data_IF_337278487218
#
_entry.id   IF_337278487218
#
_cell.length_a   1.000
_cell.length_b   1.000
_cell.length_c   1.000
_cell.angle_alpha   90.00
_cell.angle_beta   90.00
_cell.angle_gamma   90.00
#
_symmetry.space_group_name_H-M   'P 1'
#
loop_
_entity.id
_entity.type
_entity.pdbx_description
1 polymer ?
#
# COMPACT_ATOMS: atom_id res chain seq x y z
N UNK A 1 -30.09 -30.62 -36.01
CA UNK A 1 -30.27 -30.28 -34.67
C UNK A 1 -28.78 -29.82 -34.98
N UNK A 2 -28.31 -28.71 -34.74
CA UNK A 2 -27.59 -27.98 -34.26
C UNK A 2 -27.26 -27.82 -32.66
N UNK A 3 -25.83 -28.60 -32.16
CA UNK A 3 -25.61 -28.36 -30.80
C UNK A 3 -24.48 -27.35 -30.30
N UNK A 4 -24.71 -26.55 -29.47
CA UNK A 4 -23.76 -25.94 -28.96
C UNK A 4 -23.60 -26.34 -27.63
N UNK A 5 -22.27 -26.29 -27.64
CA UNK A 5 -21.60 -25.02 -26.51
C UNK A 5 -19.63 -25.39 -26.04
N UNK A 6 -19.42 -24.46 -25.73
CA UNK A 6 -18.20 -24.25 -26.19
C UNK A 6 -16.85 -24.64 -24.96
N UNK A 7 -15.71 -24.47 -25.96
CA UNK A 7 -14.30 -24.22 -25.37
C UNK A 7 -14.24 -24.52 -23.84
N UNK A 8 -13.77 -25.30 -23.38
CA UNK A 8 -13.24 -25.03 -21.92
C UNK A 8 -11.78 -24.58 -22.16
N UNK A 9 -11.76 -23.53 -21.23
CA UNK A 9 -10.14 -22.91 -21.13
C UNK A 9 -10.08 -22.78 -19.71
N UNK A 10 -9.51 -23.29 -18.70
CA UNK A 10 -9.24 -22.40 -17.57
C UNK A 10 -7.98 -22.67 -17.40
N UNK A 11 -7.52 -21.02 -17.94
CA UNK A 11 -6.14 -20.29 -17.95
C UNK A 11 -5.96 -20.30 -16.50
N UNK A 12 -5.54 -20.27 -15.20
CA UNK A 12 -5.24 -20.31 -14.27
C UNK A 12 -3.44 -20.02 -14.39
N UNK A 13 -3.04 -19.12 -15.16
CA UNK A 13 -1.73 -18.79 -14.98
C UNK A 13 -1.21 -18.25 -14.21
N UNK A 14 -0.30 -18.76 -13.65
CA UNK A 14 0.32 -18.41 -12.33
C UNK A 14 1.36 -17.04 -12.64
N UNK A 15 1.91 -16.55 -12.05
CA UNK A 15 3.10 -15.52 -11.46
C UNK A 15 4.30 -15.25 -12.50
N UNK A 16 4.16 -13.45 -12.60
CA UNK A 16 5.61 -13.13 -12.70
C UNK A 16 6.31 -13.15 -13.41
N UNK A 17 6.82 -12.00 -14.08
CA UNK A 17 8.40 -11.44 -14.69
C UNK A 17 8.24 -10.99 -16.22
N UNK A 18 8.58 -9.36 -15.95
CA UNK A 18 9.16 -8.72 -16.84
C UNK A 18 8.41 -7.55 -16.54
N UNK A 19 8.92 -6.41 -16.22
CA UNK A 19 10.73 -5.97 -16.90
C UNK A 19 10.78 -4.92 -17.65
N UNK A 20 10.53 -3.35 -17.82
CA UNK A 20 10.60 -2.76 -18.53
C UNK A 20 9.99 -3.02 -20.04
N UNK A 21 9.34 -1.43 -20.17
CA UNK A 21 9.35 -0.10 -19.95
C UNK A 21 8.45 1.01 -20.23
N UNK A 22 8.92 2.16 -19.30
CA UNK A 22 8.13 3.31 -19.04
C UNK A 22 7.11 4.12 -19.89
N UNK A 23 5.81 3.22 -20.07
CA UNK A 23 4.85 4.59 -20.06
C UNK A 23 4.01 4.34 -18.32
N UNK A 24 4.63 3.98 -17.52
CA UNK A 24 4.75 3.30 -16.15
C UNK A 24 4.57 4.79 -14.76
N UNK A 25 3.84 5.70 -14.92
CA UNK A 25 4.34 6.36 -13.56
C UNK A 25 2.39 5.99 -13.16
N UNK A 26 1.17 6.06 -14.09
CA UNK A 26 0.26 5.90 -13.61
C UNK A 26 -0.13 4.45 -13.44
N UNK A 27 0.47 3.91 -14.24
CA UNK A 27 0.17 2.61 -14.34
C UNK A 27 0.72 1.27 -13.35
N UNK A 28 2.09 1.93 -12.91
CA UNK A 28 2.62 1.15 -11.52
C UNK A 28 1.84 1.54 -10.65
N UNK A 29 1.74 2.75 -10.25
CA UNK A 29 1.15 3.54 -9.16
C UNK A 29 -0.30 2.92 -8.89
N UNK A 30 -1.23 2.65 -10.25
CA UNK A 30 -2.28 2.28 -10.03
C UNK A 30 -2.30 0.47 -10.11
N UNK A 31 -1.26 -0.30 -10.58
CA UNK A 31 -1.28 -1.61 -10.07
C UNK A 31 -0.67 -2.09 -8.75
N UNK A 32 -0.06 -1.21 -8.29
CA UNK A 32 0.30 -1.21 -7.16
C UNK A 32 -0.69 -0.96 -5.74
N UNK A 33 -1.43 0.20 -6.35
CA UNK A 33 -2.76 -0.24 -5.64
C UNK A 33 -3.76 -0.93 -5.77
N UNK A 34 -4.03 -1.50 -6.67
CA UNK A 34 -4.54 -3.00 -7.17
C UNK A 34 -4.31 -4.12 -6.47
N UNK A 35 -3.12 -4.16 -6.96
CA UNK A 35 -2.18 -5.28 -5.90
C UNK A 35 -2.42 -5.49 -4.67
N UNK A 36 -2.21 -4.28 -3.29
CA UNK A 36 -2.59 -4.06 -2.38
C UNK A 36 -4.11 -3.97 -2.12
N UNK A 37 -4.93 -3.87 -2.99
CA UNK A 37 -6.60 -3.79 -2.54
C UNK A 37 -6.40 -5.49 -3.05
N UNK A 38 -6.52 -5.90 -3.73
CA UNK A 38 -6.58 -7.69 -4.07
C UNK A 38 -6.14 -8.10 -3.20
N UNK A 39 -4.78 -7.88 -2.65
CA UNK A 39 -4.08 -8.71 -1.13
C UNK A 39 -4.71 -7.99 0.05
N UNK A 40 -5.86 -7.56 0.05
CA UNK A 40 -6.50 -7.04 1.09
C UNK A 40 -7.82 -7.52 0.69
N UNK A 41 -8.29 -7.72 -0.40
CA UNK A 41 -9.29 -8.97 -0.65
C UNK A 41 -9.65 -9.87 -0.53
N UNK A 42 -8.30 -10.55 -0.41
CA UNK A 42 -8.55 -12.04 -0.76
C UNK A 42 -8.17 -12.96 0.84
N UNK A 43 -7.70 -11.88 2.02
CA UNK A 43 -7.76 -12.24 3.14
C UNK A 43 -9.05 -12.19 4.53
N UNK A 44 -9.58 -13.23 5.03
CA UNK A 44 -10.95 -12.78 5.72
C UNK A 44 -9.89 -12.52 7.09
N UNK A 45 -10.65 -11.53 7.91
CA UNK A 45 -10.87 -11.34 9.46
C UNK A 45 -9.80 -10.47 10.10
N UNK A 46 -9.83 -11.20 11.37
CA UNK A 46 -8.80 -10.48 12.32
C UNK A 46 -7.43 -10.41 12.20
N UNK A 47 -7.13 -10.66 11.03
CA UNK A 47 -5.54 -10.78 10.35
C UNK A 47 -5.39 -9.14 9.68
N UNK A 48 -6.68 -9.10 9.30
CA UNK A 48 -6.21 -7.60 8.34
C UNK A 48 -5.92 -6.57 9.77
N UNK A 49 -7.04 -6.36 10.63
CA UNK A 49 -7.14 -5.75 11.99
C UNK A 49 -5.67 -5.46 12.64
N UNK A 50 -5.09 -6.66 12.95
CA UNK A 50 -3.57 -6.75 13.03
C UNK A 50 -2.75 -6.30 12.30
N UNK A 51 -2.78 -6.35 10.78
CA UNK A 51 -2.07 -5.79 9.66
C UNK A 51 -1.72 -4.99 9.76
N UNK A 52 -2.68 -4.24 10.04
CA UNK A 52 -2.99 -2.63 9.91
C UNK A 52 -2.17 -1.92 11.26
N UNK A 53 -2.67 -2.69 12.71
CA UNK A 53 -2.12 -2.42 13.63
C UNK A 53 -0.17 -1.87 13.70
N UNK A 54 -0.04 -3.14 12.94
CA UNK A 54 1.91 -3.21 12.76
C UNK A 54 2.07 -2.04 12.19
N UNK A 55 1.25 -2.01 10.71
CA UNK A 55 1.73 -1.30 10.37
C UNK A 55 1.30 0.27 10.33
N UNK A 56 0.85 0.69 11.29
CA UNK A 56 0.48 2.17 12.26
C UNK A 56 1.77 2.07 12.54
N UNK A 57 2.06 1.35 13.66
CA UNK A 57 3.04 1.16 14.13
C UNK A 57 4.44 1.10 13.67
N UNK A 58 4.47 0.92 12.77
CA UNK A 58 5.63 1.26 11.53
C UNK A 58 6.22 2.73 10.97
N UNK A 59 5.00 3.32 11.16
CA UNK A 59 4.38 4.81 10.02
C UNK A 59 5.10 6.07 11.82
N UNK A 60 4.22 5.16 13.20
CA UNK A 60 4.73 5.59 14.14
C UNK A 60 6.10 6.00 14.46
N UNK A 61 6.71 5.31 14.15
CA UNK A 61 8.37 4.74 14.45
C UNK A 61 8.58 5.67 13.25
N UNK A 62 8.12 6.03 11.84
CA UNK A 62 8.72 6.62 11.10
C UNK A 62 8.77 8.15 11.26
N UNK A 63 7.37 8.48 11.71
CA UNK A 63 7.61 9.83 12.02
C UNK A 63 8.47 10.13 13.04
N UNK A 64 8.32 9.51 14.07
CA UNK A 64 9.27 9.71 15.69
C UNK A 64 10.62 9.73 14.56
N UNK A 65 10.88 9.15 13.78
CA UNK A 65 12.59 9.18 13.31
C UNK A 65 12.53 10.59 12.83
N UNK A 66 11.59 10.90 11.66
CA UNK A 66 11.79 12.17 11.19
C UNK A 66 11.76 13.69 11.85
N UNK A 67 10.90 13.26 12.59
CA UNK A 67 10.98 14.62 13.95
C UNK A 67 11.80 14.79 14.47
N UNK A 68 12.70 13.66 15.09
CA UNK A 68 14.44 13.66 15.58
C UNK A 68 15.35 14.09 14.52
N UNK A 69 15.01 13.58 13.05
CA UNK A 69 16.16 14.02 11.85
C UNK A 69 16.35 15.82 12.50
N UNK A 70 15.05 16.34 12.16
CA UNK A 70 14.73 18.02 11.95
C UNK A 70 14.59 18.88 13.29
N UNK A 71 15.01 18.06 14.21
CA UNK A 71 16.03 18.50 14.93
C UNK A 71 17.72 18.68 15.37
N UNK A 72 17.75 18.34 14.57
CA UNK A 72 19.29 18.37 14.33
C UNK A 72 19.51 19.99 12.98
N UNK A 73 20.74 20.30 12.98
CA UNK A 73 21.56 21.21 12.59
C UNK A 73 21.63 20.56 11.00
N UNK A 74 20.41 20.86 10.39
CA UNK A 74 20.73 19.98 9.04
C UNK A 74 20.52 21.47 7.57
N UNK A 75 21.32 20.90 6.36
CA UNK A 75 21.42 22.01 5.64
C UNK A 75 20.21 22.21 4.95
N UNK A 76 19.88 23.48 4.43
CA UNK A 76 18.30 23.69 4.19
C UNK A 76 17.88 22.95 3.05
N UNK A 77 18.15 22.85 1.93
CA UNK A 77 17.92 21.36 0.96
C UNK A 77 17.13 19.87 1.50
N UNK A 78 18.51 19.29 2.70
CA UNK A 78 18.08 18.08 3.20
C UNK A 78 16.68 18.63 4.44
N UNK A 79 16.70 19.34 4.68
CA UNK A 79 15.31 20.24 6.07
C UNK A 79 14.34 20.08 5.22
N UNK A 80 14.26 20.39 4.13
CA UNK A 80 13.16 20.75 2.99
C UNK A 80 12.63 19.11 2.74
N UNK A 81 13.74 18.58 1.95
CA UNK A 81 13.25 17.01 1.64
C UNK A 81 12.71 16.42 3.09
N UNK A 82 13.82 16.04 4.14
CA UNK A 82 12.71 15.57 5.43
C UNK A 82 11.38 16.25 6.08
N UNK A 83 11.05 17.44 5.75
CA UNK A 83 10.00 17.79 5.98
C UNK A 83 8.56 17.43 4.94
N UNK A 84 8.82 17.55 3.44
CA UNK A 84 7.91 16.47 2.43
C UNK A 84 7.78 15.36 3.01
N UNK A 85 8.59 14.91 3.28
CA UNK A 85 8.35 13.33 3.54
C UNK A 85 7.90 12.69 4.76
N UNK A 86 8.33 13.83 5.66
CA UNK A 86 7.31 13.54 7.20
C UNK A 86 5.42 14.01 6.70
N UNK A 87 5.39 14.80 6.16
CA UNK A 87 4.20 15.17 5.85
C UNK A 87 3.33 13.94 4.39
N UNK A 88 4.44 13.69 3.96
CA UNK A 88 3.62 11.98 3.22
C UNK A 88 3.79 10.94 4.36
N UNK A 89 4.20 10.82 5.18
CA UNK A 89 4.29 9.70 6.34
C UNK A 89 3.28 9.67 7.03
N UNK A 90 2.74 11.31 7.52
CA UNK A 90 1.86 11.62 8.50
C UNK A 90 0.58 11.40 7.47
N UNK A 91 0.45 11.46 6.77
CA UNK A 91 -0.93 11.63 5.52
C UNK A 91 -1.13 9.86 5.31
N UNK A 92 0.07 9.02 5.24
CA UNK A 92 -0.35 7.65 5.50
C UNK A 92 -0.61 6.66 6.37
N UNK A 93 0.09 7.16 7.87
CA UNK A 93 -0.21 6.96 9.15
C UNK A 93 -1.49 6.95 9.29
N UNK A 94 -2.34 8.49 8.62
CA UNK A 94 -3.62 9.22 8.62
C UNK A 94 -4.73 7.84 8.00
N UNK A 95 -4.30 7.48 6.69
CA UNK A 95 -4.75 6.53 5.97
C UNK A 95 -5.05 5.20 7.10
N UNK A 96 -4.14 4.66 6.95
CA UNK A 96 -3.85 2.88 7.97
C UNK A 96 -4.75 3.52 8.92
N UNK A 97 -4.53 4.52 9.74
CA UNK A 97 -5.72 4.34 11.05
C UNK A 97 -6.85 4.57 10.69
N UNK A 98 -7.32 5.00 9.77
CA UNK A 98 -8.48 5.25 9.15
C UNK A 98 -9.04 3.89 8.76
N UNK A 99 -8.48 3.08 8.40
CA UNK A 99 -8.48 1.78 7.63
C UNK A 99 -8.60 0.92 8.78
N UNK A 100 -7.93 0.69 9.58
CA UNK A 100 -7.85 0.01 10.94
C UNK A 100 -8.72 0.35 11.30
N UNK A 101 -10.00 1.28 11.98
CA UNK A 101 -11.11 1.60 12.18
C UNK A 101 -12.04 1.33 11.92
N UNK A 102 -12.44 1.25 10.30
CA UNK A 102 -12.82 0.68 9.46
C UNK A 102 -13.22 -1.04 10.01
N UNK A 103 -12.08 -1.43 9.74
CA UNK A 103 -12.03 -2.26 9.71
C UNK A 103 -12.50 -3.93 11.04
N UNK A 104 -12.40 -2.58 11.63
CA UNK A 104 -12.61 -3.20 13.09
C UNK A 104 -13.68 -2.78 13.88
N UNK A 105 -14.75 -1.58 12.96
CA UNK A 105 -16.22 -1.35 13.02
C UNK A 105 -16.86 -2.54 12.07
N UNK A 106 -16.22 -3.30 11.40
CA UNK A 106 -16.76 -3.94 10.28
C UNK A 106 -16.88 -5.82 11.08
N UNK A 107 -16.08 -5.81 11.83
CA UNK A 107 -15.71 -7.55 12.61
C UNK A 107 -16.36 -7.15 13.52
#
# INVERSE_FOLDING_TARGET
>A
MSVSTPILTNSSDSCASAGGEADTSGTVVGALHRGWVSVRGALPGKDDVAMLEEAERGEDRALARYRKALEAPLPPEVRNLVQRQLIGAQRNHDQIRALRDQYRAAA
#
